data_IF_184578707548
#
_entry.id   IF_184578707548
#
_cell.length_a   1.000
_cell.length_b   1.000
_cell.length_c   1.000
_cell.angle_alpha   90.00
_cell.angle_beta   90.00
_cell.angle_gamma   90.00
#
_symmetry.space_group_name_H-M   'P 1'
#
loop_
_entity.id
_entity.type
_entity.pdbx_description
1 polymer ?
#
# COMPACT_ATOMS: atom_id res chain seq x y z
N UNK A 1 -6.81 9.46 22.79
CA UNK A 1 -5.98 9.78 21.52
C UNK A 1 -7.23 9.97 20.45
N UNK A 2 -7.88 9.31 20.18
CA UNK A 2 -8.95 9.34 19.20
C UNK A 2 -10.06 10.18 19.23
N UNK A 3 -10.23 11.08 20.28
CA UNK A 3 -11.07 12.63 20.67
C UNK A 3 -10.13 13.43 19.93
N UNK A 4 -8.71 13.55 20.20
CA UNK A 4 -7.97 14.55 19.93
C UNK A 4 -7.60 14.66 18.38
N UNK A 5 -8.02 13.52 18.08
CA UNK A 5 -7.59 13.44 16.30
C UNK A 5 -8.58 14.10 15.85
N UNK A 6 -9.99 13.39 16.30
CA UNK A 6 -11.18 13.50 15.64
C UNK A 6 -11.42 15.31 15.68
N UNK A 7 -10.94 15.60 16.86
CA UNK A 7 -10.94 17.39 17.14
C UNK A 7 -10.09 18.07 16.03
N UNK A 8 -9.44 17.52 15.36
CA UNK A 8 -8.40 18.29 13.91
C UNK A 8 -8.66 17.99 12.67
N UNK A 9 -9.94 17.55 12.53
CA UNK A 9 -11.12 17.17 11.47
C UNK A 9 -10.96 18.53 11.16
N UNK A 10 -10.90 18.65 9.43
CA UNK A 10 -11.03 20.59 8.93
C UNK A 10 -10.30 21.65 9.77
N UNK A 11 -9.20 21.11 10.58
CA UNK A 11 -8.47 22.44 10.60
C UNK A 11 -7.42 22.30 9.96
N UNK A 12 -6.86 23.11 9.94
CA UNK A 12 -5.22 23.65 9.34
C UNK A 12 -4.38 22.51 9.77
N UNK A 13 -4.10 22.47 10.82
CA UNK A 13 -3.34 21.29 12.06
C UNK A 13 -3.86 20.48 11.51
N UNK A 14 -4.76 19.14 11.34
CA UNK A 14 -5.86 18.59 10.96
C UNK A 14 -4.56 18.09 9.33
N UNK A 15 -5.03 19.39 8.46
CA UNK A 15 -4.23 19.49 7.07
C UNK A 15 -2.97 18.93 7.27
N UNK A 16 -1.83 19.43 7.90
CA UNK A 16 -0.43 19.44 7.98
C UNK A 16 -0.38 18.15 8.66
N UNK A 17 -0.70 17.87 9.59
CA UNK A 17 -1.26 16.16 10.12
C UNK A 17 -1.22 15.18 9.06
N UNK A 18 -2.19 15.32 8.34
CA UNK A 18 -2.52 14.30 7.23
C UNK A 18 -1.47 14.15 6.16
N UNK A 19 -0.51 15.34 5.35
CA UNK A 19 0.43 15.39 4.92
C UNK A 19 1.57 14.59 5.46
N UNK A 20 2.01 14.89 6.69
CA UNK A 20 2.92 13.89 7.38
C UNK A 20 2.32 12.70 7.62
N UNK A 21 1.50 12.41 7.58
CA UNK A 21 1.05 11.09 8.17
C UNK A 21 0.79 10.47 6.50
N UNK A 22 0.54 10.88 5.52
CA UNK A 22 0.74 10.28 4.20
C UNK A 22 2.02 9.84 3.14
N UNK A 23 2.57 11.22 3.43
CA UNK A 23 3.96 11.15 3.43
C UNK A 23 5.13 9.91 3.91
N UNK A 24 4.83 9.73 5.37
CA UNK A 24 5.50 8.86 6.24
C UNK A 24 4.87 7.44 5.92
N UNK A 25 3.39 7.19 5.69
CA UNK A 25 3.12 5.97 4.69
C UNK A 25 3.43 5.84 3.47
N UNK A 26 3.49 7.04 2.50
CA UNK A 26 4.23 6.53 1.36
C UNK A 26 5.85 6.15 1.38
N UNK A 27 6.74 6.29 2.35
CA UNK A 27 7.79 5.66 2.37
C UNK A 27 7.72 4.62 3.78
N UNK A 28 7.14 4.20 4.51
CA UNK A 28 7.14 2.98 4.81
C UNK A 28 6.18 2.09 3.82
N UNK A 29 5.37 2.38 3.42
CA UNK A 29 5.01 1.44 2.24
C UNK A 29 6.03 0.81 1.25
N UNK A 30 6.79 1.75 1.00
CA UNK A 30 8.20 1.33 -0.13
C UNK A 30 9.07 1.01 0.87
N UNK A 31 9.22 0.81 2.23
CA UNK A 31 9.86 -0.02 2.84
C UNK A 31 9.70 -1.43 3.07
N UNK A 32 7.91 -1.70 3.38
CA UNK A 32 7.11 -2.96 3.37
C UNK A 32 7.33 -3.73 1.61
N UNK A 33 7.30 -2.61 0.66
CA UNK A 33 7.35 -3.36 -0.53
C UNK A 33 8.52 -4.28 -0.73
N UNK A 34 9.37 -3.66 -0.22
CA UNK A 34 10.98 -3.83 -0.48
C UNK A 34 11.19 -4.90 0.29
N UNK A 35 10.83 -5.00 1.87
CA UNK A 35 10.21 -6.26 2.76
C UNK A 35 9.83 -7.79 1.96
N UNK A 36 8.94 -7.20 1.65
CA UNK A 36 7.84 -8.62 0.75
C UNK A 36 8.60 -8.86 0.02
N UNK A 37 9.21 -8.62 -0.97
CA UNK A 37 10.40 -8.78 -2.43
C UNK A 37 11.35 -9.14 -1.93
N UNK A 38 12.19 -8.89 -1.25
CA UNK A 38 13.53 -8.99 -1.24
C UNK A 38 14.38 -10.12 -1.14
N UNK A 39 14.84 -10.60 0.17
CA UNK A 39 16.06 -12.08 0.18
C UNK A 39 15.17 -13.36 0.25
N UNK A 40 13.83 -13.43 1.05
CA UNK A 40 12.86 -14.52 0.93
C UNK A 40 11.87 -14.47 -0.17
N UNK A 41 11.04 -15.25 -0.71
CA UNK A 41 10.09 -16.03 -1.38
C UNK A 41 9.06 -14.88 -1.21
N UNK A 42 8.52 -14.55 -2.04
CA UNK A 42 7.41 -12.63 -1.54
C UNK A 42 6.41 -13.58 -0.75
N UNK A 43 5.56 -14.75 -1.42
CA UNK A 43 4.66 -15.42 -0.39
C UNK A 43 5.52 -15.84 0.73
N UNK A 44 6.33 -16.20 1.60
CA UNK A 44 7.18 -16.50 2.68
C UNK A 44 7.26 -15.04 3.29
N UNK A 45 8.12 -14.10 2.76
CA UNK A 45 8.03 -12.56 3.14
C UNK A 45 6.60 -12.50 4.06
N UNK A 46 5.57 -12.45 2.83
CA UNK A 46 4.23 -11.51 3.00
C UNK A 46 3.72 -12.54 3.94
N UNK A 47 3.45 -13.72 4.45
CA UNK A 47 3.11 -14.60 5.44
C UNK A 47 3.77 -14.46 6.95
N UNK A 48 4.93 -14.46 6.83
CA UNK A 48 5.90 -14.14 7.89
C UNK A 48 5.16 -12.60 8.28
N UNK A 49 5.25 -11.50 8.12
CA UNK A 49 4.72 -10.41 7.85
C UNK A 49 3.28 -10.19 8.72
N UNK A 50 2.41 -11.14 7.67
CA UNK A 50 1.05 -10.86 8.28
C UNK A 50 0.94 -11.65 9.70
N UNK A 51 1.29 -12.75 9.82
CA UNK A 51 1.39 -13.73 11.28
C UNK A 51 1.92 -12.98 12.14
N UNK A 52 2.89 -12.29 11.82
CA UNK A 52 3.43 -11.26 13.19
C UNK A 52 2.70 -10.18 13.22
N UNK A 53 2.16 -9.10 12.14
CA UNK A 53 1.10 -8.15 13.12
C UNK A 53 -0.53 -9.10 13.17
N UNK A 54 -0.76 -10.08 12.96
CA UNK A 54 -1.94 -10.89 13.92
C UNK A 54 -1.33 -10.60 14.86
N UNK A 55 -0.45 -11.82 15.11
CA UNK A 55 -0.51 -11.77 17.15
C UNK A 55 -0.01 -10.56 17.52
N UNK A 56 0.41 -9.49 16.94
CA UNK A 56 0.59 -8.46 17.69
C UNK A 56 -0.69 -7.68 17.97
N UNK A 57 -1.73 -7.65 16.61
CA UNK A 57 -2.63 -6.97 17.03
C UNK A 57 -3.70 -7.82 17.79
N UNK A 58 -3.80 -8.75 17.77
CA UNK A 58 -4.56 -10.18 19.09
C UNK A 58 -5.00 -9.58 20.24
N UNK A 59 -4.20 -9.01 21.23
CA UNK A 59 -3.83 -8.44 22.38
C UNK A 59 -4.60 -7.71 22.57
N UNK A 60 -4.68 -6.80 21.43
CA UNK A 60 -4.89 -5.07 21.77
C UNK A 60 -6.67 -5.49 21.16
N UNK A 61 -7.26 -6.29 20.41
CA UNK A 61 -8.54 -6.89 19.22
C UNK A 61 -9.07 -6.72 20.38
N UNK A 62 -8.87 -8.41 21.14
CA UNK A 62 -9.42 -9.12 21.79
C UNK A 62 -9.55 -8.11 23.43
N UNK A 63 -8.34 -7.55 24.11
CA UNK A 63 -8.69 -7.32 25.36
C UNK A 63 -8.61 -5.69 25.66
N UNK A 64 -8.38 -4.77 24.78
CA UNK A 64 -8.28 -3.60 24.66
C UNK A 64 -9.38 -2.49 24.04
N UNK A 65 -9.68 -2.81 22.76
CA UNK A 65 -10.58 -2.49 22.25
C UNK A 65 -11.74 -2.92 22.08
N UNK A 66 -13.16 -2.33 21.58
CA UNK A 66 -14.00 -2.54 21.92
C UNK A 66 -14.69 -3.80 20.81
N UNK A 67 -15.27 -4.94 20.93
CA UNK A 67 -15.71 -5.80 20.18
C UNK A 67 -16.62 -4.59 19.06
N UNK A 68 -16.58 -5.31 17.79
CA UNK A 68 -17.24 -4.49 16.76
C UNK A 68 -18.74 -5.18 16.49
N UNK A 69 -19.30 -3.83 16.71
CA UNK A 69 -20.87 -3.86 16.21
C UNK A 69 -21.47 -4.34 14.80
N UNK A 70 -22.55 -5.43 15.20
CA UNK A 70 -22.95 -6.02 13.99
C UNK A 70 -22.98 -6.00 12.60
N UNK A 71 -23.02 -4.52 12.07
CA UNK A 71 -22.99 -3.92 10.61
C UNK A 71 -21.32 -3.78 10.40
N UNK A 72 -20.48 -3.70 11.06
CA UNK A 72 -19.03 -3.93 11.11
C UNK A 72 -18.39 -5.34 10.83
N UNK A 73 -19.26 -6.19 11.19
CA UNK A 73 -18.56 -7.80 10.20
C UNK A 73 -18.82 -7.52 8.77
N UNK A 74 -19.68 -7.38 7.87
CA UNK A 74 -19.94 -7.52 6.63
C UNK A 74 -18.77 -7.02 6.24
N UNK A 75 -18.49 -4.99 6.72
CA UNK A 75 -17.39 -4.17 6.70
C UNK A 75 -16.12 -5.26 6.33
N UNK A 76 -15.55 -5.88 7.27
CA UNK A 76 -14.30 -6.71 7.72
C UNK A 76 -14.56 -7.49 6.52
N UNK A 77 -15.48 -8.46 6.59
CA UNK A 77 -15.59 -9.78 5.58
C UNK A 77 -15.27 -9.32 4.43
N UNK A 78 -15.81 -8.00 3.56
CA UNK A 78 -15.77 -7.65 2.30
C UNK A 78 -13.95 -6.83 2.30
N UNK A 79 -13.63 -6.58 3.21
CA UNK A 79 -12.61 -5.33 3.42
C UNK A 79 -11.22 -7.02 3.12
N UNK A 80 -11.15 -8.03 3.82
CA UNK A 80 -10.03 -9.06 3.65
C UNK A 80 -10.57 -9.90 2.68
N UNK A 81 -11.64 -9.97 1.77
CA UNK A 81 -12.02 -10.51 0.57
C UNK A 81 -11.13 -9.87 -0.59
N UNK A 82 -11.31 -8.58 -1.07
CA UNK A 82 -10.50 -7.56 -1.46
C UNK A 82 -8.71 -7.53 -1.09
N UNK A 83 -8.61 -7.40 0.47
CA UNK A 83 -7.32 -7.73 0.65
C UNK A 83 -6.55 -8.95 -0.16
N UNK A 84 -7.37 -10.39 -0.07
CA UNK A 84 -7.03 -11.92 -0.49
C UNK A 84 -6.80 -11.30 -1.98
N UNK A 85 -7.26 -11.10 -2.32
CA UNK A 85 -7.02 -10.32 -4.13
C UNK A 85 -6.09 -9.89 -4.48
N UNK A 86 -5.46 -8.73 -3.39
CA UNK A 86 -4.44 -7.81 -3.72
C UNK A 86 -3.60 -8.42 -3.17
N UNK A 87 -3.55 -8.87 -2.04
CA UNK A 87 -2.18 -10.06 -1.37
C UNK A 87 -1.57 -11.12 -2.75
N UNK A 88 -2.36 -11.37 -3.28
CA UNK A 88 -1.86 -13.06 -4.47
C UNK A 88 -1.88 -12.15 -5.45
N UNK A 89 -2.32 -11.68 -6.18
CA UNK A 89 -1.64 -10.62 -6.89
C UNK A 89 -0.42 -9.97 -6.89
N UNK A 90 -0.01 -9.38 -5.98
CA UNK A 90 1.22 -8.86 -5.06
C UNK A 90 2.11 -9.67 -5.32
N UNK A 91 2.10 -10.67 -4.80
CA UNK A 91 2.62 -11.91 -4.46
C UNK A 91 3.36 -12.75 -5.83
N UNK A 92 2.25 -13.25 -6.86
CA UNK A 92 2.26 -13.09 -7.95
C UNK A 92 3.32 -12.39 -9.01
N UNK A 93 3.19 -10.83 -8.76
CA UNK A 93 3.66 -9.89 -9.39
C UNK A 93 5.15 -10.02 -9.33
N UNK A 94 5.35 -9.65 -7.61
CA UNK A 94 6.82 -9.67 -7.03
C UNK A 94 7.37 -10.90 -7.39
N UNK A 95 7.18 -12.09 -7.67
CA UNK A 95 7.64 -13.65 -8.02
C UNK A 95 8.04 -13.13 -9.33
N UNK A 96 7.13 -12.72 -10.50
CA UNK A 96 7.63 -12.31 -12.15
C UNK A 96 8.47 -11.39 -12.19
N UNK A 97 8.20 -10.31 -11.50
CA UNK A 97 9.52 -8.84 -11.85
C UNK A 97 10.19 -8.61 -10.86
N UNK A 98 10.82 -7.69 -11.40
CA UNK A 98 12.06 -6.78 -10.13
C UNK A 98 11.16 -5.55 -9.59
N UNK A 99 11.51 -5.45 -8.65
CA UNK A 99 10.76 -4.76 -7.32
C UNK A 99 10.30 -2.94 -7.98
N UNK A 100 11.63 -2.42 -8.77
CA UNK A 100 11.17 -0.91 -9.19
C UNK A 100 10.69 -1.64 -10.45
N UNK A 101 9.85 -2.20 -11.45
CA UNK A 101 9.40 -2.46 -12.27
C UNK A 101 8.02 -2.49 -11.68
N UNK A 102 7.66 -3.31 -10.78
CA UNK A 102 6.34 -3.92 -10.46
C UNK A 102 5.57 -2.97 -9.82
N UNK A 103 6.42 -2.49 -8.48
CA UNK A 103 5.81 -1.67 -7.57
C UNK A 103 5.29 0.08 -8.19
N UNK A 104 6.09 0.76 -9.39
CA UNK A 104 5.78 1.71 -9.59
C UNK A 104 4.33 1.78 -10.62
N UNK A 105 3.87 0.31 -11.40
CA UNK A 105 2.80 0.21 -11.70
C UNK A 105 1.46 -0.07 -11.17
N UNK A 106 2.14 -1.00 -10.15
CA UNK A 106 0.79 -1.12 -9.19
C UNK A 106 0.39 -0.01 -8.55
N UNK A 107 1.29 1.19 -8.54
CA UNK A 107 1.30 2.48 -7.69
C UNK A 107 0.29 3.15 -8.48
N UNK A 108 0.48 3.45 -9.64
CA UNK A 108 -0.16 4.38 -11.10
C UNK A 108 -1.59 4.25 -11.21
N UNK A 109 -2.01 2.73 -11.27
CA UNK A 109 -3.23 2.68 -11.30
C UNK A 109 -4.22 2.87 -9.90
N UNK A 110 -3.70 2.92 -8.86
CA UNK A 110 -4.15 2.82 -7.50
C UNK A 110 -5.55 4.58 -7.81
N UNK A 111 -4.20 5.49 -7.67
CA UNK A 111 -5.07 7.04 -7.49
C UNK A 111 -5.63 7.31 -8.50
N UNK A 112 -6.29 7.08 -9.66
CA UNK A 112 -6.97 7.06 -10.34
C UNK A 112 -8.38 6.97 -10.29
N UNK A 113 -8.27 5.29 -9.88
CA UNK A 113 -9.43 4.70 -9.06
C UNK A 113 -9.68 5.19 -7.97
N UNK A 114 -8.90 5.74 -6.89
CA UNK A 114 -9.33 5.88 -5.62
C UNK A 114 -9.90 7.15 -5.73
N UNK A 115 -9.27 8.33 -6.45
CA UNK A 115 -10.39 9.84 -6.69
C UNK A 115 -11.95 9.27 -7.47
N UNK A 116 -12.09 8.77 -8.18
CA UNK A 116 -13.22 8.35 -9.28
C UNK A 116 -14.13 7.53 -7.43
N UNK A 117 -13.62 6.43 -7.23
CA UNK A 117 -14.05 6.33 -5.85
C UNK A 117 -14.30 7.22 -3.97
N UNK A 118 -13.27 8.16 -4.32
CA UNK A 118 -13.54 9.33 -3.24
C UNK A 118 -15.21 9.85 -3.72
N UNK A 119 -14.98 10.57 -5.25
CA UNK A 119 -15.69 11.23 -5.87
C UNK A 119 -17.23 10.37 -6.01
N UNK A 120 -17.55 9.12 -6.11
CA UNK A 120 -18.86 8.24 -5.54
C UNK A 120 -18.95 8.34 -4.37
N UNK A 121 -18.10 7.68 -3.42
CA UNK A 121 -18.76 7.16 -2.27
C UNK A 121 -18.33 8.45 -1.14
N UNK A 122 -17.92 9.22 -1.06
CA UNK A 122 -17.39 10.71 -0.22
C UNK A 122 -17.74 11.94 -1.13
N UNK A 123 -18.34 11.77 -2.61
CA UNK A 123 -18.68 13.20 -2.97
C UNK A 123 -17.59 14.53 -3.20
N UNK A 124 -16.51 13.85 -3.01
CA UNK A 124 -14.66 14.57 -3.16
C UNK A 124 -14.87 15.23 -4.72
N UNK A 125 -14.40 16.29 -4.93
CA UNK A 125 -14.15 16.89 -6.22
C UNK A 125 -12.77 17.28 -6.53
N UNK A 126 -12.41 17.21 -7.80
CA UNK A 126 -11.11 17.56 -7.52
C UNK A 126 -10.90 18.73 -8.44
N UNK A 127 -10.44 19.85 -8.26
CA UNK A 127 -10.13 20.94 -8.99
C UNK A 127 -9.16 20.88 -10.77
N UNK A 128 -9.54 21.73 -11.80
CA UNK A 128 -8.49 21.08 -12.22
C UNK A 128 -6.86 21.41 -12.39
N UNK A 129 -6.47 22.30 -11.34
CA UNK A 129 -5.03 22.20 -10.87
C UNK A 129 -4.62 20.27 -9.75
N UNK A 130 -5.74 20.08 -9.40
CA UNK A 130 -5.63 18.64 -8.87
C UNK A 130 -5.87 17.42 -10.09
N UNK A 131 -6.52 17.93 -11.23
CA UNK A 131 -6.35 17.00 -12.28
C UNK A 131 -4.94 17.09 -13.36
N UNK A 132 -5.01 18.36 -13.01
CA UNK A 132 -3.24 18.55 -13.92
C UNK A 132 -2.51 17.51 -13.82
N UNK A 133 -2.05 17.60 -11.47
CA UNK A 133 -1.55 16.73 -10.72
C UNK A 133 -1.64 15.35 -11.11
N UNK A 134 -2.53 15.11 -10.98
CA UNK A 134 -2.91 13.23 -11.01
C UNK A 134 -2.73 13.08 -12.61
N UNK A 135 -3.03 13.93 -13.82
CA UNK A 135 -2.23 13.22 -15.63
C UNK A 135 -0.56 13.43 -15.18
N UNK A 136 -0.21 14.66 -14.96
CA UNK A 136 0.98 14.59 -14.68
C UNK A 136 1.78 13.11 -13.76
N UNK A 137 1.58 13.09 -13.20
CA UNK A 137 1.54 11.79 -12.00
C UNK A 137 1.59 10.07 -12.61
N UNK A 138 0.48 10.30 -13.64
CA UNK A 138 0.36 8.96 -14.17
C UNK A 138 0.89 9.13 -16.01
N UNK A 139 1.70 10.16 -15.82
CA UNK A 139 1.96 9.90 -17.63
C UNK A 139 3.29 9.66 -16.63
N UNK A 140 3.69 9.82 -15.81
CA UNK A 140 5.22 9.58 -15.17
C UNK A 140 5.44 8.23 -14.87
N UNK A 141 4.10 7.24 -14.54
CA UNK A 141 3.97 6.01 -13.81
C UNK A 141 4.11 5.20 -15.19
N UNK A 142 2.90 5.56 -15.86
CA UNK A 142 2.83 5.02 -17.22
C UNK A 142 4.13 5.01 -18.53
N UNK A 143 4.68 6.15 -18.12
CA UNK A 143 5.91 6.15 -18.97
C UNK A 143 7.21 5.07 -18.34
N UNK A 144 6.96 5.53 -17.25
CA UNK A 144 8.13 4.22 -16.66
C UNK A 144 7.84 2.91 -16.88
N UNK A 145 5.71 2.66 -16.99
CA UNK A 145 6.18 0.63 -17.17
C UNK A 145 5.98 0.84 -18.89
N UNK A 146 6.34 1.87 -20.22
CA UNK A 146 6.71 1.70 -21.20
C UNK A 146 7.86 1.60 -21.24
N UNK A 147 8.85 2.24 -20.49
CA UNK A 147 10.29 2.61 -20.33
C UNK A 147 10.60 1.30 -20.50
N UNK A 148 10.20 0.47 -18.86
CA UNK A 148 10.49 -0.70 -18.69
C UNK A 148 10.10 -2.15 -19.84
N UNK A 149 8.93 -1.53 -20.36
CA UNK A 149 8.99 -2.77 -21.64
C UNK A 149 9.24 -2.27 -22.67
N UNK A 150 10.07 -1.57 -22.99
CA UNK A 150 10.92 -1.42 -24.35
C UNK A 150 12.38 -1.91 -23.76
N UNK A 151 13.20 -1.06 -22.98
CA UNK A 151 14.21 -1.23 -22.94
C UNK A 151 14.72 -2.12 -22.18
N UNK A 152 14.21 -2.74 -21.09
CA UNK A 152 14.43 -3.73 -19.85
C UNK A 152 14.54 -5.26 -20.67
N UNK A 153 15.72 -5.76 -20.42
CA UNK A 153 16.42 -6.87 -21.44
C UNK A 153 16.33 -8.06 -20.03
N UNK A 154 16.08 -7.66 -18.88
CA UNK A 154 16.10 -8.49 -17.87
C UNK A 154 14.90 -9.55 -17.96
N UNK A 155 15.03 -10.88 -17.41
CA UNK A 155 13.61 -11.76 -16.77
C UNK A 155 12.65 -11.69 -18.14
N UNK A 156 12.96 -10.58 -19.26
CA UNK A 156 11.70 -10.19 -20.34
C UNK A 156 10.62 -11.15 -20.54
N UNK A 157 10.59 -12.49 -20.57
CA UNK A 157 9.98 -13.59 -20.55
C UNK A 157 8.74 -13.67 -19.70
N UNK A 158 9.16 -12.75 -18.66
CA UNK A 158 8.18 -12.99 -17.39
C UNK A 158 7.46 -11.70 -17.51
N UNK A 159 8.45 -10.16 -17.99
CA UNK A 159 7.53 -8.73 -17.75
C UNK A 159 6.38 -8.55 -18.34
N UNK A 160 5.92 -9.30 -19.19
CA UNK A 160 4.68 -8.69 -19.63
C UNK A 160 3.44 -9.21 -18.59
N UNK A 161 3.77 -10.59 -17.80
CA UNK A 161 2.67 -10.64 -17.14
C UNK A 161 2.92 -10.27 -15.94
N UNK A 162 4.18 -9.99 -15.25
CA UNK A 162 4.62 -9.41 -14.26
C UNK A 162 4.01 -7.44 -14.01
N UNK A 163 3.84 -6.77 -15.24
CA UNK A 163 3.22 -5.66 -15.37
C UNK A 163 1.47 -5.88 -15.60
N UNK A 164 0.87 -6.52 -16.02
CA UNK A 164 -0.60 -7.33 -16.16
C UNK A 164 -0.90 -7.27 -14.82
N UNK A 165 -0.26 -8.49 -13.92
CA UNK A 165 -0.40 -8.27 -12.66
C UNK A 165 -0.22 -7.48 -11.73
N UNK A 166 0.48 -6.98 -12.19
CA UNK A 166 0.97 -5.12 -11.07
C UNK A 166 -0.45 -4.22 -11.65
N UNK A 167 -0.69 -4.09 -12.60
CA UNK A 167 -1.88 -3.44 -13.50
C UNK A 167 -3.04 -3.80 -12.35
N UNK A 168 -3.38 -4.94 -12.35
CA UNK A 168 -4.42 -5.33 -11.93
C UNK A 168 -4.48 -5.59 -10.02
N UNK A 169 -3.20 -5.50 -9.51
CA UNK A 169 -3.06 -5.37 -8.48
C UNK A 169 -3.75 -4.10 -7.80
N UNK A 170 -3.00 -3.43 -9.01
CA UNK A 170 -3.58 -1.50 -8.65
C UNK A 170 -4.87 -0.93 -8.70
N UNK A 171 -5.78 -2.01 -9.15
CA UNK A 171 -7.03 -1.93 -9.52
C UNK A 171 -7.74 -2.72 -7.90
N UNK A 172 -7.25 -3.74 -7.45
CA UNK A 172 -6.97 -4.44 -6.07
C UNK A 172 -7.04 -2.94 -5.41
N UNK A 173 -5.64 -2.41 -5.19
CA UNK A 173 -5.42 -1.09 -4.49
C UNK A 173 -6.00 -0.09 -4.27
N UNK A 174 -6.57 0.24 -5.43
CA UNK A 174 -7.63 1.32 -5.50
C UNK A 174 -8.87 1.05 -4.93
N UNK A 175 -9.43 0.23 -5.21
CA UNK A 175 -10.57 -0.76 -3.64
C UNK A 175 -10.35 -1.23 -2.63
N UNK A 176 -9.67 -1.38 -2.57
CA UNK A 176 -9.53 -1.33 -0.77
C UNK A 176 -9.28 0.22 -0.36
N UNK A 177 -8.11 0.45 -0.73
CA UNK A 177 -8.15 2.14 -0.43
C UNK A 177 -8.92 2.84 0.32
N UNK A 178 -10.30 3.13 -1.01
CA UNK A 178 -11.60 3.55 -0.70
C UNK A 178 -12.41 2.41 -0.02
N UNK A 179 -12.42 1.90 -0.10
CA UNK A 179 -13.61 0.63 0.89
C UNK A 179 -12.97 0.58 2.36
N UNK A 180 -11.29 0.29 2.68
CA UNK A 180 -11.21 0.23 4.19
C UNK A 180 -11.27 2.41 4.63
N UNK A 181 -11.31 3.07 3.63
CA UNK A 181 -11.64 4.45 3.99
C UNK A 181 -13.08 4.64 4.22
N UNK A 182 -14.18 4.29 3.93
CA UNK A 182 -15.32 3.31 4.58
C UNK A 182 -15.57 3.05 5.44
N UNK A 183 -14.89 1.88 5.77
CA UNK A 183 -14.34 1.07 7.22
C UNK A 183 -14.21 1.99 7.82
N UNK A 184 -13.14 2.26 8.31
CA UNK A 184 -12.51 3.49 9.23
C UNK A 184 -13.49 4.49 9.99
N UNK A 185 -14.17 4.97 8.93
CA UNK A 185 -15.22 5.80 8.66
C UNK A 185 -16.98 5.82 9.79
N UNK A 186 -16.88 3.98 9.45
CA UNK A 186 -18.22 3.50 9.87
C UNK A 186 -18.14 3.37 11.51
N UNK A 187 -16.77 3.06 11.84
CA UNK A 187 -16.73 2.78 13.21
C UNK A 187 -16.24 4.45 14.08
N UNK A 188 -16.80 4.29 15.39
CA UNK A 188 -16.56 5.50 16.10
C UNK A 188 -15.19 5.70 16.44
N UNK A 189 -14.69 4.78 16.78
CA UNK A 189 -13.02 4.65 17.19
C UNK A 189 -12.28 4.11 16.01
N UNK A 190 -11.06 4.51 15.38
CA UNK A 190 -10.45 3.83 14.36
C UNK A 190 -9.33 3.23 14.55
N UNK A 191 -9.00 3.10 15.81
CA UNK A 191 -8.22 2.33 16.40
C UNK A 191 -8.74 1.01 16.48
N UNK A 192 -9.95 0.67 16.58
CA UNK A 192 -11.24 -0.74 16.48
C UNK A 192 -11.04 -0.85 15.32
N UNK A 193 -10.94 -0.15 14.55
CA UNK A 193 -11.17 -0.40 13.11
C UNK A 193 -9.67 -1.48 12.75
N UNK A 194 -8.29 -0.90 12.67
CA UNK A 194 -7.30 -1.03 12.49
C UNK A 194 -6.68 -2.43 13.39
N UNK A 195 -7.00 -2.49 14.47
CA UNK A 195 -6.73 -3.88 15.51
C UNK A 195 -7.62 -5.04 14.99
N UNK A 196 -9.06 -4.78 14.85
CA UNK A 196 -9.95 -6.17 14.33
C UNK A 196 -9.09 -6.30 12.60
N UNK A 197 -9.02 -5.16 11.90
CA UNK A 197 -9.00 -5.44 10.81
C UNK A 197 -6.91 -6.25 10.22
N UNK A 198 -6.10 -5.92 11.33
CA UNK A 198 -4.80 -6.54 11.53
C UNK A 198 -4.96 -8.11 11.79
N UNK A 199 -5.63 -8.11 12.70
CA UNK A 199 -5.65 -9.32 13.35
C UNK A 199 -7.02 -10.22 12.18
N UNK A 200 -8.18 -10.33 11.54
CA UNK A 200 -8.21 -10.70 10.57
C UNK A 200 -7.24 -10.94 9.62
N UNK A 201 -6.84 -9.84 8.69
CA UNK A 201 -6.23 -9.64 7.31
C UNK A 201 -5.35 -10.64 7.72
N UNK A 202 -4.39 -10.70 9.29
CA UNK A 202 -3.22 -11.53 8.93
C UNK A 202 -3.11 -12.82 9.01
N UNK A 203 -4.66 -13.49 9.04
CA UNK A 203 -4.48 -14.89 9.31
C UNK A 203 -4.74 -15.56 8.02
N UNK A 204 -4.92 -14.68 6.58
CA UNK A 204 -4.97 -15.39 5.55
C UNK A 204 -3.87 -15.77 4.80
N UNK A 205 -2.42 -15.26 5.20
CA UNK A 205 -1.68 -15.11 4.33
C UNK A 205 -0.46 -16.59 4.88
N UNK A 206 -0.35 -16.78 6.55
CA UNK A 206 0.46 -17.58 7.00
C UNK A 206 -0.19 -18.72 6.95
N UNK A 207 -1.16 -19.32 6.71
CA UNK A 207 -1.14 -20.79 6.24
C UNK A 207 -0.89 -21.51 4.90
N UNK A 208 -0.80 -20.24 3.58
CA UNK A 208 -0.33 -20.55 2.41
C UNK A 208 1.27 -20.41 2.19
N UNK A 209 1.62 -19.47 3.13
CA UNK A 209 3.17 -19.56 3.17
C UNK A 209 3.59 -20.75 4.12
N UNK A 210 3.09 -21.50 4.91
CA UNK A 210 3.58 -22.79 5.88
C UNK A 210 3.23 -23.74 4.70
N UNK A 211 2.32 -24.15 3.79
CA UNK A 211 2.05 -24.83 3.31
C UNK A 211 3.38 -24.83 2.09
N UNK A 212 3.71 -23.45 1.27
CA UNK A 212 4.68 -23.04 0.64
C UNK A 212 6.10 -23.72 1.15
N UNK A 213 6.13 -23.22 2.46
CA UNK A 213 7.31 -23.41 3.14
C UNK A 213 8.05 -24.82 3.44
N UNK A 214 6.85 -25.69 3.39
CA UNK A 214 6.38 -26.94 3.94
C UNK A 214 6.68 -27.70 2.48
N UNK A 215 6.65 -27.44 1.77
CA UNK A 215 6.86 -28.20 0.12
C UNK A 215 8.44 -27.62 -0.75
N UNK A 216 8.46 -26.90 0.18
CA UNK A 216 10.34 -26.31 -0.41
C UNK A 216 11.13 -27.41 -0.39
N UNK A 217 12.10 -27.51 -1.74
CA UNK A 217 13.57 -28.44 -1.14
C UNK A 217 14.24 -27.81 -0.67
N UNK A 218 14.21 -26.42 -0.78
CA UNK A 218 15.26 -26.00 0.21
C UNK A 218 14.90 -24.70 0.63
N UNK A 219 14.54 -24.99 2.72
CA UNK A 219 13.51 -24.29 2.97
C UNK A 219 14.54 -23.58 3.34
N UNK A 220 14.00 -22.12 3.82
CA UNK A 220 14.86 -20.87 4.44
C UNK A 220 14.51 -21.16 6.08
N UNK A 221 15.59 -20.53 6.58
CA UNK A 221 15.63 -21.05 7.99
C UNK A 221 14.37 -19.75 8.61
N UNK A 222 13.84 -20.34 9.59
CA UNK A 222 12.51 -19.78 10.33
C UNK A 222 13.10 -18.17 10.78
N UNK A 223 13.87 -18.70 11.80
CA UNK A 223 14.24 -17.72 12.74
C UNK A 223 14.70 -16.22 11.78
N UNK A 224 15.57 -15.90 10.59
CA UNK A 224 15.55 -14.85 9.94
C UNK A 224 14.32 -14.43 9.04
N UNK A 225 13.58 -15.10 8.48
CA UNK A 225 12.15 -14.93 8.03
C UNK A 225 11.24 -14.35 8.89
N UNK A 226 11.47 -15.07 10.30
CA UNK A 226 10.27 -14.40 11.52
C UNK A 226 10.78 -12.88 11.87
N UNK A 227 11.73 -12.83 11.91
CA UNK A 227 12.05 -11.62 12.57
C UNK A 227 12.02 -10.40 11.81
N UNK A 228 12.44 -10.69 10.00
CA UNK A 228 11.66 -10.00 9.01
C UNK A 228 10.08 -9.31 8.97
N UNK A 229 9.77 -10.72 9.65
CA UNK A 229 8.24 -10.79 9.55
C UNK A 229 8.09 -9.75 10.99
N UNK A 230 8.46 -9.75 11.55
CA UNK A 230 8.44 -8.30 12.71
C UNK A 230 8.56 -7.47 12.46
N UNK A 231 9.66 -6.74 11.94
CA UNK A 231 9.80 -5.62 11.20
C UNK A 231 8.77 -5.37 10.32
N UNK A 232 8.49 -6.27 9.58
CA UNK A 232 7.42 -5.69 8.12
C UNK A 232 6.26 -5.71 8.78
N UNK A 233 5.61 -6.31 9.70
CA UNK A 233 4.17 -5.96 10.85
C UNK A 233 4.24 -4.88 11.66
N UNK A 234 5.81 -4.39 11.79
CA UNK A 234 6.41 -2.73 12.52
C UNK A 234 5.34 -2.12 11.71
N UNK A 235 6.38 -2.40 10.08
CA UNK A 235 5.84 -1.20 8.94
C UNK A 235 4.60 -1.10 8.70
N UNK A 236 3.98 -2.29 8.78
CA UNK A 236 2.55 -2.19 8.24
C UNK A 236 1.97 -1.55 9.18
N UNK A 237 1.99 -1.56 10.52
CA UNK A 237 0.95 -0.84 11.28
C UNK A 237 1.34 0.86 11.15
N UNK A 238 2.45 1.01 11.11
CA UNK A 238 3.13 2.22 10.78
C UNK A 238 2.59 2.72 9.29
N UNK A 239 2.64 2.52 8.58
CA UNK A 239 1.88 2.49 7.17
C UNK A 239 0.82 2.90 6.97
N UNK A 240 0.18 2.20 7.09
CA UNK A 240 -1.47 1.65 6.61
C UNK A 240 -1.78 2.24 8.06
N UNK A 241 -1.61 2.08 8.95
CA UNK A 241 -2.27 3.36 10.56
C UNK A 241 -2.30 4.79 9.76
N UNK A 242 -0.60 5.03 9.47
CA UNK A 242 -0.69 6.56 9.50
C UNK A 242 -1.64 7.00 8.28
N UNK A 243 -1.61 6.32 6.91
CA UNK A 243 -2.46 6.29 5.80
C UNK A 243 -4.01 6.67 5.99
N UNK A 244 -4.58 5.91 6.81
CA UNK A 244 -5.92 5.58 7.23
C UNK A 244 -6.55 6.73 7.99
N UNK A 245 -5.10 7.20 9.17
CA UNK A 245 -5.49 8.39 9.78
C UNK A 245 -5.53 9.63 9.35
N UNK A 246 -4.70 9.68 7.90
CA UNK A 246 -4.73 10.76 7.23
C UNK A 246 -6.20 10.72 6.10
N UNK A 247 -6.15 9.94 5.38
CA UNK A 247 -7.80 9.30 5.18
C UNK A 247 -9.14 9.93 5.73
N UNK A 248 -8.64 9.93 7.07
CA UNK A 248 -9.85 10.05 8.30
C UNK A 248 -9.77 11.65 8.36
N UNK A 249 -8.74 12.35 8.71
CA UNK A 249 -7.98 13.56 8.68
C UNK A 249 -8.66 14.33 7.54
N UNK A 250 -8.92 14.07 5.99
CA UNK A 250 -8.41 14.58 4.90
C UNK A 250 -9.23 13.84 3.50
N UNK A 251 -9.21 14.47 2.83
CA UNK A 251 -9.64 14.18 1.79
C UNK A 251 -8.87 12.71 1.19
N UNK A 252 -9.73 11.54 0.99
CA UNK A 252 -9.56 9.94 0.24
C UNK A 252 -8.26 10.47 -1.05
N UNK A 253 -8.77 11.35 -1.57
CA UNK A 253 -8.14 10.99 -3.19
C UNK A 253 -6.91 12.03 -3.14
N UNK A 254 -6.53 12.93 -2.24
CA UNK A 254 -5.79 13.66 -2.12
C UNK A 254 -4.73 12.72 -1.50
N UNK A 255 -5.03 11.76 -0.19
CA UNK A 255 -4.18 11.10 0.52
C UNK A 255 -3.51 9.56 -0.72
N UNK A 256 -4.38 9.76 -0.96
CA UNK A 256 -4.05 7.90 -2.42
C UNK A 256 -3.11 8.91 -3.11
N UNK A 257 -2.91 10.08 -3.70
CA UNK A 257 -2.75 10.45 -4.59
C UNK A 257 -0.89 10.94 -3.57
N UNK A 258 -0.93 11.46 -2.91
CA UNK A 258 0.56 11.86 -2.19
C UNK A 258 1.14 10.69 -2.00
N UNK A 259 0.32 9.14 -1.52
CA UNK A 259 0.90 7.83 -1.39
C UNK A 259 1.94 7.86 -2.55
N UNK A 260 1.58 7.78 -3.32
CA UNK A 260 2.30 7.59 -5.03
C UNK A 260 3.67 8.07 -5.17
N UNK A 261 4.03 9.00 -3.79
CA UNK A 261 5.68 9.39 -3.97
C UNK A 261 6.20 8.17 -3.07
N UNK A 262 5.79 7.45 -2.82
CA UNK A 262 6.31 6.15 -2.55
C UNK A 262 7.23 5.70 -3.54
N UNK A 263 6.52 5.47 -4.66
CA UNK A 263 7.57 5.07 -5.94
C UNK A 263 8.73 5.51 -6.04
N UNK A 264 8.89 7.04 -5.51
CA UNK A 264 10.64 7.87 -5.16
C UNK A 264 11.07 6.78 -4.56
N UNK A 265 10.41 6.45 -3.26
CA UNK A 265 11.29 5.84 -1.99
C UNK A 265 11.70 4.50 -2.51
N UNK A 266 10.51 4.04 -3.43
CA UNK A 266 10.86 2.28 -3.70
C UNK A 266 12.08 2.20 -4.77
N UNK A 267 12.52 3.19 -5.83
CA UNK A 267 12.98 3.52 -6.36
C UNK A 267 14.79 3.44 -5.51
N UNK A 268 14.32 4.42 -4.93
CA UNK A 268 15.93 4.99 -3.69
C UNK A 268 16.35 3.48 -3.20
N UNK A 269 15.17 2.31 -2.42
CA UNK A 269 15.29 1.71 -1.86
C UNK A 269 16.05 0.30 -2.71
N UNK A 270 15.31 0.29 -4.40
CA UNK A 270 15.55 -0.59 -5.24
C UNK A 270 16.85 -0.77 -5.35
N UNK A 271 17.59 0.41 -5.55
CA UNK A 271 19.16 0.58 -6.11
C UNK A 271 19.88 0.60 -5.33
N UNK A 272 19.55 1.21 -3.66
CA UNK A 272 20.46 1.12 -2.47
C UNK A 272 20.70 -0.60 -1.88
N UNK A 273 19.31 -1.04 -2.00
CA UNK A 273 19.59 -2.25 -1.21
C UNK A 273 19.17 -3.46 -2.25
N UNK A 274 18.45 -3.58 -3.03
CA UNK A 274 18.40 -4.71 -4.14
C UNK A 274 18.89 -4.12 -4.87
N UNK A 275 20.07 -3.49 -5.17
CA UNK A 275 21.00 -3.03 -6.08
C UNK A 275 20.68 -2.63 -7.40
N UNK A 276 19.27 -2.82 -8.15
CA UNK A 276 18.88 -2.38 -9.13
C UNK A 276 19.11 -1.67 -9.48
N UNK A 277 19.80 -1.14 -10.94
CA UNK A 277 20.25 -0.28 -11.75
C UNK A 277 18.91 0.61 -11.90
N UNK A 278 19.11 2.03 -11.21
CA UNK A 278 17.95 3.18 -12.03
C UNK A 278 18.66 4.35 -13.11
N UNK A 279 18.94 4.13 -14.06
CA UNK A 279 19.33 4.85 -15.58
C UNK A 279 18.52 6.47 -14.90
N UNK A 280 19.44 7.46 -15.71
CA UNK A 280 18.80 8.94 -15.90
C UNK A 280 17.31 9.00 -16.25
N UNK A 281 17.21 8.41 -17.17
CA UNK A 281 15.48 8.49 -17.31
C UNK A 281 14.41 8.04 -16.78
N UNK A 282 14.75 7.18 -15.53
CA UNK A 282 14.10 6.49 -14.53
C UNK A 282 13.99 7.46 -14.02
N UNK A 283 15.24 8.25 -13.44
CA UNK A 283 15.20 9.71 -12.51
C UNK A 283 14.42 10.57 -13.07
N UNK A 284 14.34 10.64 -14.08
CA UNK A 284 13.25 12.17 -14.74
C UNK A 284 11.97 11.39 -14.57
N UNK A 285 11.46 10.29 -14.85
CA UNK A 285 10.07 10.33 -14.73
C UNK A 285 9.77 9.56 -13.15
N UNK A 286 10.31 9.33 -12.44
CA UNK A 286 10.08 9.51 -10.96
C UNK A 286 10.22 10.83 -10.42
N UNK A 287 11.09 11.80 -10.91
CA UNK A 287 10.62 13.38 -10.49
C UNK A 287 9.57 13.57 -11.08
N UNK A 288 8.81 13.45 -12.21
CA UNK A 288 7.84 13.55 -12.69
C UNK A 288 6.29 13.07 -11.96
N UNK A 289 6.37 11.79 -10.80
CA UNK A 289 5.79 11.33 -10.88
C UNK A 289 5.16 12.15 -9.12
N UNK A 290 6.85 12.21 -8.44
CA UNK A 290 6.70 13.47 -7.60
C UNK A 290 6.06 14.96 -7.95
N UNK A 291 6.33 15.72 -9.14
CA UNK A 291 5.80 17.05 -9.25
C UNK A 291 4.19 16.82 -9.33
N UNK A 292 3.95 15.07 -10.42
CA UNK A 292 2.56 15.58 -10.09
C UNK A 292 1.68 15.54 -9.09
N UNK A 293 2.57 14.77 -7.77
CA UNK A 293 1.77 14.07 -6.08
C UNK A 293 1.73 16.37 -5.85
N UNK A 294 2.64 16.85 -5.49
CA UNK A 294 2.84 18.32 -5.23
C UNK A 294 2.16 19.20 -6.07
N UNK A 295 2.01 19.37 -7.47
CA UNK A 295 0.54 19.73 -8.20
C UNK A 295 -0.75 18.93 -7.38
N UNK A 296 -0.96 17.71 -7.21
CA UNK A 296 -2.17 18.16 -6.65
C UNK A 296 -2.31 18.58 -5.17
N UNK A 297 -1.72 18.40 -4.22
CA UNK A 297 -1.20 19.21 -3.04
C UNK A 297 -1.42 20.69 -3.27
N UNK A 298 -1.04 21.17 -3.95
CA UNK A 298 -0.88 22.62 -4.19
C UNK A 298 -2.24 23.44 -5.10
N UNK A 299 -3.30 22.18 -5.57
CA UNK A 299 -4.56 22.55 -6.02
C UNK A 299 -5.73 22.43 -5.25
N UNK A 300 -5.19 21.56 -3.55
CA UNK A 300 -5.93 21.58 -2.32
C UNK A 300 -6.87 22.48 -1.95
#
# INVERSE_FOLDING_TARGET
>A
MSAWLIGLEGTEAGHQLALILALSAAFLHAVFGALQKGRHDPWLSRGAIDFSYAVMAAPIALFIVPWPEPHMWPIFATAIVIHIGYKFLQAFAYTKGAYTVVYPVVRGTGPLFAVIGAYFLFGETFTLVQWLGVATLLAGIFGLAVYNLIFLELNRDTLGIALLLAGFTGLFVALYTTYDAYGIRATADPFTFLAWFFLFDGLVMPPIAFLRWRNMAQRPAVAPLMLRGVFGALVAFLSFGSIMLATRLDKVGEAAVLRETSTVFAALIGWLVLKETVGPRRIALMTLIAAGAVIVELGS
#
